data_IF_065396603991
#
_entry.id   IF_065396603991
#
_cell.length_a   1.000
_cell.length_b   1.000
_cell.length_c   1.000
_cell.angle_alpha   90.00
_cell.angle_beta   90.00
_cell.angle_gamma   90.00
#
_symmetry.space_group_name_H-M   'P 1'
#
loop_
_entity.id
_entity.type
_entity.pdbx_description
1 polymer ?
#
# COMPACT_ATOMS: atom_id res chain seq x y z
N UNK A 1 4.76 -8.18 -25.19
CA UNK A 1 4.29 -6.52 -24.72
C UNK A 1 5.19 -6.26 -23.74
N UNK A 2 5.53 -5.33 -22.96
CA UNK A 2 6.70 -5.09 -22.00
C UNK A 2 5.72 -5.70 -20.62
N UNK A 3 6.27 -6.61 -19.96
CA UNK A 3 5.44 -6.65 -18.47
C UNK A 3 5.94 -5.96 -17.66
N UNK A 4 4.37 -5.28 -17.15
CA UNK A 4 4.00 -4.42 -16.16
C UNK A 4 4.53 -5.20 -15.10
N UNK A 5 5.40 -4.68 -13.99
CA UNK A 5 5.69 -5.58 -12.97
C UNK A 5 4.68 -4.80 -11.91
N UNK A 6 3.48 -5.55 -11.44
CA UNK A 6 2.70 -4.79 -10.84
C UNK A 6 2.70 -4.59 -9.51
N UNK A 7 3.26 -6.40 -9.05
CA UNK A 7 3.92 -6.98 -8.38
C UNK A 7 4.78 -6.58 -7.24
N UNK A 8 6.14 -6.30 -7.54
CA UNK A 8 7.20 -5.66 -7.10
C UNK A 8 6.21 -3.73 -6.67
N UNK A 9 5.50 -3.18 -7.80
CA UNK A 9 5.00 -2.01 -7.27
C UNK A 9 4.08 -2.10 -5.76
N UNK A 10 3.49 -3.26 -5.90
CA UNK A 10 2.12 -3.39 -4.51
C UNK A 10 2.86 -3.70 -3.35
N UNK A 11 4.30 -4.31 -3.60
CA UNK A 11 5.35 -4.64 -2.33
C UNK A 11 5.50 -3.44 -2.21
N UNK A 12 6.09 -2.66 -2.87
CA UNK A 12 6.61 -0.87 -2.43
C UNK A 12 5.58 -0.45 -1.69
N UNK A 13 4.58 -0.21 -2.46
CA UNK A 13 3.22 0.21 -1.35
C UNK A 13 3.35 -0.02 0.28
N UNK A 14 2.69 -1.38 0.21
CA UNK A 14 2.39 -1.84 1.32
C UNK A 14 3.70 -1.97 2.56
N UNK A 15 4.92 -1.68 2.21
CA UNK A 15 6.32 -1.57 2.81
C UNK A 15 6.41 -0.48 3.16
N UNK A 16 6.42 0.56 2.28
CA UNK A 16 6.03 2.41 2.91
C UNK A 16 5.24 2.21 3.90
N UNK A 17 4.05 1.63 3.83
CA UNK A 17 2.93 2.04 4.68
C UNK A 17 3.29 1.72 5.81
N UNK A 18 3.71 0.38 6.24
CA UNK A 18 4.31 -0.75 7.59
C UNK A 18 5.36 0.28 7.90
N UNK A 19 6.64 0.55 6.89
CA UNK A 19 7.52 1.95 7.77
C UNK A 19 6.76 3.01 8.16
N UNK A 20 5.87 3.33 8.01
CA UNK A 20 5.28 4.29 8.21
C UNK A 20 4.66 4.56 9.59
N UNK A 21 4.29 3.44 10.02
CA UNK A 21 3.06 3.01 11.04
C UNK A 21 4.44 2.91 11.96
N UNK A 22 5.63 1.71 12.10
CA UNK A 22 6.45 1.84 12.58
C UNK A 22 7.31 2.87 13.37
N UNK A 23 7.33 3.79 12.24
CA UNK A 23 8.08 5.36 12.48
C UNK A 23 7.16 6.22 13.66
N UNK A 24 5.51 6.20 13.10
CA UNK A 24 5.36 6.35 14.61
C UNK A 24 5.52 6.29 15.76
N UNK A 25 4.88 4.58 15.71
CA UNK A 25 4.92 4.40 17.06
C UNK A 25 6.12 4.59 17.70
N UNK A 26 7.24 4.51 16.87
CA UNK A 26 8.50 4.65 17.07
C UNK A 26 8.90 6.15 17.68
N UNK A 27 7.92 7.14 17.27
CA UNK A 27 8.07 8.40 17.41
C UNK A 27 7.23 8.58 18.88
N UNK A 28 5.86 7.87 19.01
CA UNK A 28 5.32 8.19 20.20
C UNK A 28 5.75 7.79 21.09
N UNK A 29 6.92 6.86 21.30
CA UNK A 29 7.58 6.78 22.79
C UNK A 29 7.94 8.05 23.44
N UNK A 30 8.41 9.12 22.59
CA UNK A 30 8.63 10.67 22.96
C UNK A 30 7.43 11.95 22.84
N UNK A 31 6.67 11.58 21.80
CA UNK A 31 5.50 12.46 21.46
C UNK A 31 4.34 11.47 21.26
N UNK A 32 4.22 11.61 22.78
CA UNK A 32 2.48 11.20 23.15
C UNK A 32 1.50 12.29 23.42
N UNK A 33 1.73 13.77 22.50
CA UNK A 33 0.91 14.35 23.09
C UNK A 33 -0.62 15.02 22.14
N UNK A 34 -1.60 15.81 22.56
CA UNK A 34 -2.80 15.81 21.41
C UNK A 34 -2.69 16.06 19.80
N UNK A 35 -0.89 16.69 19.70
CA UNK A 35 -1.20 16.47 18.36
C UNK A 35 -0.51 15.62 17.51
N UNK A 36 0.63 14.67 18.07
CA UNK A 36 0.76 13.27 17.65
C UNK A 36 -0.21 12.24 17.16
N UNK A 37 -1.02 12.47 18.19
CA UNK A 37 -2.67 11.85 18.04
C UNK A 37 -3.55 11.94 16.88
N UNK A 38 -3.63 13.19 16.98
CA UNK A 38 -4.35 14.17 15.60
C UNK A 38 -3.88 13.64 14.48
N UNK A 39 -2.19 13.74 14.59
CA UNK A 39 -1.58 13.57 12.92
C UNK A 39 -2.12 11.98 12.59
N UNK A 40 -2.07 11.13 13.75
CA UNK A 40 -2.61 9.72 13.61
C UNK A 40 -3.95 9.72 12.89
N UNK A 41 -5.13 10.22 14.32
CA UNK A 41 -6.34 10.20 13.53
C UNK A 41 -6.48 10.41 12.28
N UNK A 42 -6.26 11.91 11.94
CA UNK A 42 -6.40 12.44 10.61
C UNK A 42 -5.17 12.03 9.40
N UNK A 43 -4.34 11.87 9.75
CA UNK A 43 -3.77 11.40 8.05
C UNK A 43 -2.73 10.01 7.83
N UNK A 44 -2.51 9.25 9.14
CA UNK A 44 -2.40 7.78 8.95
C UNK A 44 -3.32 6.87 9.06
N UNK A 45 -4.37 6.81 10.26
CA UNK A 45 -5.07 6.17 10.04
C UNK A 45 -6.37 6.06 8.70
N UNK A 46 -6.55 7.12 7.77
CA UNK A 46 -7.23 6.77 7.25
C UNK A 46 -6.30 6.32 5.64
N UNK A 47 -5.25 6.21 5.58
CA UNK A 47 -4.45 5.83 4.82
C UNK A 47 -4.61 4.65 4.29
N UNK A 48 -5.12 3.18 5.78
CA UNK A 48 -5.45 2.17 6.13
C UNK A 48 -6.65 1.67 4.54
N UNK A 49 -7.64 2.01 4.20
CA UNK A 49 -8.58 1.76 3.63
C UNK A 49 -8.22 1.96 2.39
N UNK A 50 -7.49 2.90 1.54
CA UNK A 50 -7.00 3.59 0.52
C UNK A 50 -6.03 2.58 0.31
N UNK A 51 -5.15 2.11 0.93
CA UNK A 51 -4.06 1.59 0.52
C UNK A 51 -4.60 -0.06 0.18
N UNK A 52 -5.09 -0.50 0.98
CA UNK A 52 -6.07 -1.92 1.09
C UNK A 52 -6.83 -1.70 -0.13
N UNK A 53 -7.28 -0.98 -0.60
CA UNK A 53 -8.28 -0.92 -2.45
C UNK A 53 -7.58 -0.86 -3.57
N UNK A 54 -6.22 0.04 -2.94
CA UNK A 54 -5.09 0.00 -3.65
C UNK A 54 -4.41 -0.89 -4.00
N UNK A 55 -4.20 -2.05 -3.01
CA UNK A 55 -3.86 -3.11 -3.65
C UNK A 55 -4.74 -4.10 -3.89
N UNK A 56 -5.75 -4.38 -3.67
CA UNK A 56 -6.87 -4.96 -4.25
C UNK A 56 -7.17 -4.72 -5.84
N UNK A 57 -6.80 -3.28 -6.08
CA UNK A 57 -6.78 -3.50 -7.21
C UNK A 57 -6.07 -3.41 -8.47
N UNK A 58 -4.29 -3.26 -7.67
CA UNK A 58 -3.55 -4.07 -8.60
C UNK A 58 -3.64 -5.55 -8.41
N UNK A 59 -4.10 -6.06 -7.52
CA UNK A 59 -4.24 -7.72 -7.49
C UNK A 59 -5.25 -7.90 -8.47
N UNK A 60 -6.58 -7.63 -8.63
CA UNK A 60 -7.25 -7.72 -10.01
C UNK A 60 -6.22 -7.60 -11.40
N UNK A 61 -6.04 -6.50 -10.95
CA UNK A 61 -5.33 -5.87 -12.53
C UNK A 61 -4.28 -6.91 -13.27
N UNK A 62 -3.77 -7.37 -12.08
CA UNK A 62 -2.29 -8.66 -12.46
C UNK A 62 -2.88 -9.40 -13.07
N UNK A 63 -4.27 -10.61 -12.11
CA UNK A 63 -5.13 -11.30 -13.04
C UNK A 63 -5.57 -11.17 -14.03
N UNK A 64 -5.68 -10.06 -14.60
CA UNK A 64 -6.56 -9.34 -16.25
C UNK A 64 -5.30 -9.72 -16.76
N UNK A 65 -4.36 -9.05 -16.62
CA UNK A 65 -3.13 -8.87 -17.97
C UNK A 65 -2.34 -10.18 -17.77
N UNK A 66 -2.71 -11.07 -16.77
CA UNK A 66 -1.88 -12.21 -16.81
C UNK A 66 -3.11 -13.45 -17.97
N UNK A 67 -4.10 -13.34 -17.92
CA UNK A 67 -5.28 -14.03 -18.56
C UNK A 67 -4.90 -13.13 -20.34
N UNK A 68 -5.07 -12.40 -19.91
CA UNK A 68 -4.87 -11.67 -21.19
C UNK A 68 -3.36 -11.89 -21.82
N UNK A 69 -2.13 -12.20 -21.77
CA UNK A 69 -1.30 -12.54 -21.94
C UNK A 69 -1.00 -14.00 -22.84
N UNK A 70 -1.90 -15.10 -21.78
CA UNK A 70 -1.81 -16.82 -22.02
C UNK A 70 -2.99 -16.51 -23.15
N UNK A 71 -3.75 -15.45 -23.08
CA UNK A 71 -4.92 -15.69 -25.12
C UNK A 71 -3.77 -15.14 -26.08
N UNK A 72 -3.26 -13.87 -25.80
CA UNK A 72 -2.38 -13.67 -26.56
C UNK A 72 -0.89 -14.60 -27.26
N UNK A 73 -0.40 -15.78 -26.39
CA UNK A 73 0.44 -16.77 -26.66
C UNK A 73 -0.44 -18.03 -27.43
N UNK A 74 -1.56 -17.77 -27.38
CA UNK A 74 -2.19 -19.26 -28.09
C UNK A 74 -2.37 -19.07 -29.50
#
# INVERSE_FOLDING_TARGET
MRRVDLETGAGRIRQAYEDLLLAYESASADWNDPVSRAVFEDRIEPMAPVIKGTLDAIGRLALIAGEAQRDADQ
#
